data_IF_870147481373
#
_entry.id   IF_870147481373
#
_cell.length_a   1.000
_cell.length_b   1.000
_cell.length_c   1.000
_cell.angle_alpha   90.00
_cell.angle_beta   90.00
_cell.angle_gamma   90.00
#
_symmetry.space_group_name_H-M   'P 1'
#
loop_
_entity.id
_entity.type
_entity.pdbx_description
1 polymer ?
#
# COMPACT_ATOMS: atom_id res chain seq x y z
N UNK A 1 -42.27 -23.10 8.59
CA UNK A 1 -41.30 -21.32 8.30
C UNK A 1 -40.33 -21.29 8.80
N UNK A 2 -40.08 -22.15 9.96
CA UNK A 2 -38.58 -22.50 10.76
C UNK A 2 -37.97 -23.25 9.90
N UNK A 3 -38.59 -24.63 9.47
CA UNK A 3 -37.42 -25.74 8.02
C UNK A 3 -36.89 -24.32 7.01
N UNK A 4 -38.03 -23.67 6.62
CA UNK A 4 -37.51 -23.25 5.36
C UNK A 4 -35.97 -22.40 5.41
N UNK A 5 -35.92 -21.55 6.85
CA UNK A 5 -35.14 -20.86 6.88
C UNK A 5 -33.74 -21.96 7.28
N UNK A 6 -34.13 -22.86 7.80
CA UNK A 6 -32.58 -23.71 8.12
C UNK A 6 -32.19 -24.20 6.63
N UNK A 7 -33.00 -24.54 5.78
CA UNK A 7 -32.60 -24.78 4.06
C UNK A 7 -32.12 -24.04 3.50
N UNK A 8 -32.20 -22.46 3.80
CA UNK A 8 -31.78 -21.57 3.05
C UNK A 8 -30.30 -20.96 3.57
N UNK A 9 -30.48 -21.30 5.42
CA UNK A 9 -29.23 -20.95 5.99
C UNK A 9 -28.09 -21.75 5.25
N UNK A 10 -28.29 -23.27 5.45
CA UNK A 10 -27.54 -24.14 5.01
C UNK A 10 -26.99 -24.82 3.48
N UNK A 11 -28.01 -23.26 2.78
CA UNK A 11 -27.64 -23.40 1.19
C UNK A 11 -26.42 -22.00 0.94
N UNK A 12 -27.01 -21.12 1.99
CA UNK A 12 -26.09 -19.91 1.85
C UNK A 12 -24.67 -20.52 2.66
N UNK A 13 -24.61 -21.26 3.69
CA UNK A 13 -23.22 -21.94 4.24
C UNK A 13 -22.56 -22.73 2.98
N UNK A 14 -23.44 -23.31 2.79
CA UNK A 14 -22.49 -24.25 1.75
C UNK A 14 -22.28 -23.98 0.38
N UNK A 15 -23.04 -22.50 -0.24
CA UNK A 15 -22.29 -21.53 -1.16
C UNK A 15 -21.11 -20.90 -0.72
N UNK A 16 -20.81 -20.78 0.34
CA UNK A 16 -19.83 -19.95 1.06
C UNK A 16 -18.13 -20.51 1.23
N UNK A 17 -18.51 -21.73 1.21
CA UNK A 17 -17.53 -22.52 1.15
C UNK A 17 -16.97 -22.90 -0.09
N UNK A 18 -18.01 -23.27 -1.32
CA UNK A 18 -17.50 -23.27 -2.65
C UNK A 18 -16.68 -21.95 -3.36
N UNK A 19 -16.00 -20.84 -2.84
CA UNK A 19 -15.34 -20.05 -3.42
C UNK A 19 -13.77 -20.54 -3.44
N UNK A 20 -13.19 -20.75 -4.51
CA UNK A 20 -11.98 -20.94 -4.44
C UNK A 20 -11.62 -20.31 -3.90
N UNK A 21 -10.16 -20.29 -3.64
CA UNK A 21 -9.20 -19.36 -3.32
C UNK A 21 -8.74 -18.62 -4.15
N UNK A 22 -9.10 -17.90 -4.47
CA UNK A 22 -8.34 -17.12 -6.04
C UNK A 22 -6.54 -16.89 -5.65
N UNK A 23 -5.97 -17.19 -6.11
CA UNK A 23 -4.55 -17.02 -5.69
C UNK A 23 -4.42 -15.30 -5.53
N UNK A 24 -4.36 -14.49 -4.51
CA UNK A 24 -4.15 -13.38 -4.39
C UNK A 24 -2.94 -13.28 -4.92
N UNK A 25 -2.64 -11.78 -5.98
CA UNK A 25 -1.20 -11.77 -6.71
C UNK A 25 -0.13 -11.14 -5.36
N UNK A 26 0.58 -11.90 -4.52
CA UNK A 26 1.38 -11.48 -3.85
C UNK A 26 2.55 -11.86 -3.94
N UNK A 27 2.68 -12.23 -4.95
CA UNK A 27 4.39 -13.07 -5.48
C UNK A 27 4.87 -11.51 -6.28
N UNK A 28 4.23 -11.41 -6.64
CA UNK A 28 4.64 -10.27 -7.88
C UNK A 28 4.68 -8.84 -6.71
N UNK A 29 3.74 -8.53 -5.76
CA UNK A 29 4.09 -7.33 -4.66
C UNK A 29 5.23 -7.47 -3.78
N UNK A 30 5.65 -8.37 -3.53
CA UNK A 30 6.77 -8.94 -2.65
C UNK A 30 7.99 -8.88 -3.06
N UNK A 31 8.34 -8.75 -4.52
CA UNK A 31 9.76 -8.51 -5.51
C UNK A 31 9.60 -7.20 -5.39
N UNK A 32 8.05 -6.25 -5.57
CA UNK A 32 8.64 -4.95 -5.71
C UNK A 32 8.96 -4.28 -4.08
N UNK A 33 8.31 -4.51 -3.46
CA UNK A 33 8.24 -4.05 -1.77
C UNK A 33 10.07 -4.88 -1.95
N UNK A 34 10.49 -5.99 -2.21
CA UNK A 34 11.87 -6.32 -1.18
C UNK A 34 13.05 -5.63 -2.26
N UNK A 35 12.71 -4.85 -3.54
CA UNK A 35 13.02 -3.76 -4.65
C UNK A 35 13.50 -2.82 -3.87
N UNK A 36 11.99 -2.31 -3.60
CA UNK A 36 12.27 -1.23 -2.83
C UNK A 36 12.95 -0.74 -1.71
N UNK A 37 13.02 -1.40 -0.40
CA UNK A 37 13.29 -1.46 0.54
C UNK A 37 15.03 -1.84 0.44
N UNK A 38 15.46 -2.25 -0.25
CA UNK A 38 16.83 -3.16 -0.71
C UNK A 38 17.50 -1.84 -1.35
N UNK A 39 16.88 -1.37 -2.11
CA UNK A 39 17.64 -0.47 -3.67
C UNK A 39 17.27 1.38 -3.43
N UNK A 40 15.81 1.81 -2.86
CA UNK A 40 15.28 2.98 -3.04
C UNK A 40 15.57 3.40 -2.05
N UNK A 41 14.95 2.54 -0.51
CA UNK A 41 14.91 3.01 1.09
C UNK A 41 16.21 3.71 1.23
N UNK A 42 17.48 3.03 1.00
CA UNK A 42 18.78 3.39 1.54
C UNK A 42 19.15 4.63 1.30
N UNK A 43 18.86 4.85 -0.54
CA UNK A 43 19.05 6.33 -0.85
C UNK A 43 18.25 7.68 -0.47
N UNK A 44 16.83 7.18 -0.16
CA UNK A 44 16.04 7.89 0.54
C UNK A 44 16.71 8.75 1.76
N UNK A 45 17.04 7.72 2.59
CA UNK A 45 17.64 7.59 4.16
C UNK A 45 18.75 8.72 3.83
N UNK A 46 20.00 8.35 3.19
CA UNK A 46 21.14 8.41 3.32
C UNK A 46 21.37 10.53 2.25
N UNK A 47 20.09 10.63 1.00
CA UNK A 47 20.31 11.36 0.67
C UNK A 47 19.36 12.28 0.67
N UNK A 48 18.57 12.21 1.36
CA UNK A 48 17.05 12.69 1.06
C UNK A 48 16.00 13.27 2.78
N UNK A 49 16.18 12.27 3.55
CA UNK A 49 15.48 12.21 4.89
C UNK A 49 15.89 13.39 5.59
N UNK A 50 17.44 13.93 5.29
CA UNK A 50 17.59 15.04 6.35
C UNK A 50 17.30 16.16 6.02
N UNK A 51 16.54 16.57 5.16
CA UNK A 51 15.72 17.42 4.54
C UNK A 51 14.10 17.36 4.76
N UNK A 52 13.64 15.82 4.04
CA UNK A 52 12.31 15.55 3.55
C UNK A 52 11.88 14.27 4.43
N UNK A 53 11.80 14.40 5.96
CA UNK A 53 11.60 13.57 6.75
C UNK A 53 10.51 13.84 7.88
N UNK A 54 9.79 13.20 7.73
CA UNK A 54 8.23 13.17 8.94
C UNK A 54 9.05 12.98 10.39
N UNK A 55 9.65 11.96 10.87
CA UNK A 55 10.84 11.08 11.69
C UNK A 55 11.54 12.37 12.44
N UNK A 56 12.27 12.74 11.09
CA UNK A 56 12.99 14.10 11.63
C UNK A 56 12.46 15.04 12.10
N UNK A 57 11.12 15.52 11.64
CA UNK A 57 10.67 16.90 11.57
C UNK A 57 10.97 17.60 11.15
N UNK A 58 11.69 17.47 9.32
CA UNK A 58 12.11 18.00 8.45
C UNK A 58 11.47 17.98 7.30
N UNK A 59 11.12 19.58 6.47
CA UNK A 59 10.08 19.61 5.50
C UNK A 59 10.48 20.76 5.02
N UNK A 60 11.73 20.59 4.12
CA UNK A 60 12.30 22.04 3.92
C UNK A 60 11.50 21.81 2.58
N UNK A 61 11.07 22.48 1.74
CA UNK A 61 9.40 22.77 0.34
C UNK A 61 7.99 22.22 0.77
N UNK A 62 8.03 21.95 1.94
CA UNK A 62 7.03 21.41 2.51
C UNK A 62 6.86 19.80 1.91
N UNK A 63 7.42 19.53 2.29
CA UNK A 63 7.75 18.06 1.14
C UNK A 63 8.49 17.13 2.13
N UNK A 64 7.68 15.83 2.10
CA UNK A 64 8.28 14.49 2.80
C UNK A 64 8.02 12.97 1.91
N UNK A 65 9.07 12.45 2.55
CA UNK A 65 9.57 11.00 1.29
C UNK A 65 10.02 10.02 1.89
N UNK A 66 9.45 10.21 3.33
CA UNK A 66 9.26 9.10 4.39
C UNK A 66 8.38 8.78 5.06
N UNK A 67 6.86 8.81 3.99
CA UNK A 67 5.71 8.16 3.90
C UNK A 67 4.86 8.16 2.92
N UNK A 68 4.33 7.14 2.59
CA UNK A 68 3.23 7.43 1.45
C UNK A 68 2.40 8.68 0.60
N UNK A 69 2.08 8.98 2.30
CA UNK A 69 1.18 10.55 2.23
C UNK A 69 1.36 11.36 2.22
N UNK A 70 3.03 11.25 2.30
CA UNK A 70 4.00 12.74 1.86
C UNK A 70 4.00 12.44 0.57
N UNK A 71 3.96 11.38 0.11
CA UNK A 71 5.05 11.47 -1.38
C UNK A 71 3.36 11.66 -2.21
N UNK A 72 2.52 11.47 -2.23
CA UNK A 72 1.09 11.81 -2.69
C UNK A 72 0.69 12.80 -2.23
N UNK A 73 0.88 14.16 -1.32
CA UNK A 73 1.03 15.16 -1.18
C UNK A 73 1.80 16.20 -1.47
N UNK A 74 3.05 15.80 -2.09
CA UNK A 74 3.90 16.70 -2.79
C UNK A 74 4.48 17.99 -1.96
N UNK A 75 5.10 18.45 -2.18
CA UNK A 75 5.75 19.81 -2.02
C UNK A 75 5.64 21.16 -2.62
N UNK A 76 5.93 22.07 -1.55
CA UNK A 76 5.63 23.53 -2.95
C UNK A 76 5.08 24.00 -3.84
N UNK A 77 6.26 22.93 -4.95
CA UNK A 77 6.17 22.88 -6.26
C UNK A 77 5.50 22.22 -6.60
N UNK A 78 4.63 21.02 -6.28
CA UNK A 78 3.49 20.05 -6.64
C UNK A 78 3.91 18.90 -6.31
N UNK A 79 3.52 18.34 -7.29
CA UNK A 79 3.05 16.63 -6.48
C UNK A 79 4.41 15.90 -6.89
N UNK A 80 5.43 15.34 -6.31
CA UNK A 80 6.58 14.52 -6.13
C UNK A 80 6.62 13.32 -7.05
N UNK A 81 5.26 12.40 -6.77
CA UNK A 81 5.29 11.06 -7.71
C UNK A 81 3.60 11.39 -8.45
N UNK A 82 4.33 10.95 -10.10
CA UNK A 82 2.49 10.61 -10.72
C UNK A 82 2.87 9.06 -10.63
N UNK A 83 1.68 7.93 -10.52
CA UNK A 83 1.91 6.71 -10.83
C UNK A 83 1.63 6.68 -11.86
N UNK A 84 2.39 5.41 -12.44
CA UNK A 84 3.13 5.06 -14.13
C UNK A 84 3.46 6.31 -15.21
N UNK A 85 3.67 7.00 -14.79
CA UNK A 85 4.16 8.26 -15.40
C UNK A 85 5.78 8.48 -14.73
N UNK A 86 7.34 7.35 -15.11
CA UNK A 86 8.56 7.71 -14.58
C UNK A 86 9.06 8.57 -15.18
#
# INVERSE_FOLDING_TARGET
MLLLQLKVIAFLFALLTLIPALPIQAAELADETAFFENNIRPILVDSCYKCHSIEKNKSKGGLFLDSRQGLMKGGDNGPAIKPGHA
#
